data_IF_316849961578
#
_entry.id   IF_316849961578
#
_cell.length_a   1.000
_cell.length_b   1.000
_cell.length_c   1.000
_cell.angle_alpha   90.00
_cell.angle_beta   90.00
_cell.angle_gamma   90.00
#
_symmetry.space_group_name_H-M   'P 1'
#
loop_
_entity.id
_entity.type
_entity.pdbx_description
1 polymer ?
#
# COMPACT_ATOMS: atom_id res chain seq x y z
N UNK A 1 14.38 27.90 24.30
CA UNK A 1 15.09 28.02 23.13
C UNK A 1 14.77 26.39 23.09
N UNK A 2 13.65 26.47 21.74
CA UNK A 2 13.26 25.36 21.44
C UNK A 2 14.32 24.61 19.74
N UNK A 3 14.51 23.86 20.37
CA UNK A 3 15.09 23.01 19.04
C UNK A 3 14.48 22.79 18.09
N UNK A 4 13.86 22.96 17.30
CA UNK A 4 13.75 22.67 15.94
C UNK A 4 14.52 21.30 15.62
N UNK A 5 13.71 20.79 16.11
CA UNK A 5 14.07 19.05 15.39
C UNK A 5 13.68 18.85 13.53
N UNK A 6 14.50 18.25 13.23
CA UNK A 6 14.25 18.69 11.66
C UNK A 6 13.22 17.76 11.03
N UNK A 7 12.48 18.28 10.09
CA UNK A 7 11.21 17.27 9.72
C UNK A 7 11.50 16.48 9.11
N UNK A 8 11.99 15.33 9.72
CA UNK A 8 12.73 13.64 9.40
C UNK A 8 11.85 12.96 9.99
N UNK A 9 11.48 11.31 9.28
CA UNK A 9 10.61 10.61 10.28
C UNK A 9 11.82 9.44 11.23
N UNK A 10 11.16 9.05 12.11
CA UNK A 10 11.72 8.62 12.77
C UNK A 10 12.08 6.69 12.58
N UNK A 11 13.01 5.97 12.93
CA UNK A 11 12.82 4.77 12.90
C UNK A 11 12.03 4.16 13.58
N UNK A 12 11.62 3.23 13.50
CA UNK A 12 11.01 2.44 14.64
C UNK A 12 11.75 1.16 15.10
N UNK A 13 12.17 1.57 16.18
CA UNK A 13 13.37 0.32 16.26
C UNK A 13 12.88 -1.07 17.24
N UNK A 14 12.59 -1.74 16.88
CA UNK A 14 11.66 -2.93 17.92
C UNK A 14 12.48 -3.77 18.96
N UNK A 15 12.46 -4.04 20.00
CA UNK A 15 13.48 -4.18 20.87
C UNK A 15 13.55 -5.70 21.39
N UNK A 16 14.47 -6.23 21.14
CA UNK A 16 14.79 -7.35 20.23
C UNK A 16 14.18 -8.59 21.46
N UNK A 17 13.21 -8.37 22.29
CA UNK A 17 12.37 -9.09 23.00
C UNK A 17 10.90 -9.42 22.02
N UNK A 18 10.96 -8.40 21.18
CA UNK A 18 9.67 -8.59 20.05
C UNK A 18 10.23 -9.25 18.64
N UNK A 19 9.91 -10.57 19.51
CA UNK A 19 9.99 -11.55 18.20
C UNK A 19 9.04 -11.99 17.37
N UNK A 20 7.49 -11.79 17.87
CA UNK A 20 6.29 -12.20 16.96
C UNK A 20 5.85 -11.22 16.65
N UNK A 21 5.11 -11.37 15.26
CA UNK A 21 4.29 -10.67 14.72
C UNK A 21 3.05 -9.55 15.49
N UNK A 22 2.30 -10.17 16.53
CA UNK A 22 1.28 -9.53 16.99
C UNK A 22 2.19 -8.57 18.23
N UNK A 23 3.16 -9.08 18.84
CA UNK A 23 3.76 -8.28 19.54
C UNK A 23 4.67 -7.33 19.23
N UNK A 24 5.09 -7.08 17.84
CA UNK A 24 5.30 -6.01 16.85
C UNK A 24 4.05 -4.98 16.63
N UNK A 25 2.68 -5.47 16.22
CA UNK A 25 2.11 -5.18 16.04
C UNK A 25 1.60 -3.82 16.99
N UNK A 26 1.79 -4.48 18.44
CA UNK A 26 1.40 -3.64 19.72
C UNK A 26 1.85 -2.84 20.43
N UNK A 27 3.70 -3.30 19.70
CA UNK A 27 4.10 -2.36 20.48
C UNK A 27 4.61 -0.85 19.39
N UNK A 28 4.15 -1.13 17.81
CA UNK A 28 4.33 -0.35 17.19
C UNK A 28 3.13 0.40 17.72
N UNK A 29 1.35 0.51 18.04
CA UNK A 29 0.45 1.15 18.30
C UNK A 29 1.26 1.64 19.15
N UNK A 30 1.30 1.05 20.46
CA UNK A 30 1.87 1.96 21.59
C UNK A 30 2.94 2.72 21.42
N UNK A 31 3.67 2.89 20.30
CA UNK A 31 4.78 3.89 20.31
C UNK A 31 3.96 4.99 19.52
N UNK A 32 3.20 4.83 18.57
CA UNK A 32 2.43 5.78 17.41
C UNK A 32 1.52 6.27 18.26
N UNK A 33 0.55 6.17 19.40
CA UNK A 33 -0.09 6.75 20.65
C UNK A 33 0.48 7.74 21.36
N UNK A 34 1.62 6.92 21.66
CA UNK A 34 2.27 7.74 23.08
C UNK A 34 3.14 9.31 21.92
N UNK A 35 3.40 9.36 20.66
CA UNK A 35 3.94 10.41 20.02
C UNK A 35 2.76 10.83 18.84
N UNK A 36 2.12 10.90 18.57
CA UNK A 36 1.03 11.42 17.32
C UNK A 36 1.50 12.18 16.59
N UNK A 37 2.41 13.27 17.08
CA UNK A 37 2.84 14.05 16.36
C UNK A 37 4.00 13.53 15.37
N UNK A 38 4.34 12.43 15.52
CA UNK A 38 5.90 11.92 14.96
C UNK A 38 5.56 10.96 14.16
N UNK A 39 5.95 11.24 12.78
CA UNK A 39 6.16 10.23 11.57
C UNK A 39 7.60 9.23 11.89
N UNK A 40 6.96 7.70 11.58
CA UNK A 40 7.91 7.05 11.93
C UNK A 40 7.95 6.36 10.59
N UNK A 41 9.26 5.77 10.44
CA UNK A 41 9.19 5.01 8.96
C UNK A 41 9.99 3.17 9.10
N UNK A 42 9.41 2.63 8.40
CA UNK A 42 9.30 1.35 8.64
C UNK A 42 10.82 0.33 7.87
N UNK A 43 11.45 -0.04 7.70
CA UNK A 43 12.47 -0.35 6.93
C UNK A 43 12.61 -1.85 6.83
N UNK A 44 12.37 -2.04 5.14
CA UNK A 44 12.38 -3.76 4.65
C UNK A 44 14.30 -3.24 4.20
N UNK A 45 14.89 -4.90 5.06
CA UNK A 45 16.11 -5.54 4.69
C UNK A 45 16.47 -6.76 3.56
N UNK A 46 17.03 -5.83 2.47
CA UNK A 46 16.74 -6.27 1.30
C UNK A 46 18.28 -6.74 0.63
N UNK A 47 18.60 -7.84 0.99
CA UNK A 47 20.05 -7.64 0.29
C UNK A 47 21.29 -7.64 0.99
N UNK A 48 21.37 -6.90 2.04
CA UNK A 48 21.93 -6.04 2.65
C UNK A 48 21.53 -4.54 2.74
N UNK A 49 21.12 -4.10 1.97
CA UNK A 49 20.64 -2.50 2.22
C UNK A 49 19.46 -2.40 2.95
N UNK A 50 18.87 -1.58 3.38
CA UNK A 50 18.17 -1.09 4.64
C UNK A 50 17.38 -0.09 3.84
N UNK A 51 16.12 -0.37 3.19
CA UNK A 51 15.51 0.28 2.12
C UNK A 51 13.95 0.95 3.37
N UNK A 52 14.10 1.97 2.91
CA UNK A 52 12.37 2.88 3.54
C UNK A 52 11.75 2.51 2.86
N UNK A 53 10.52 1.58 3.32
CA UNK A 53 9.05 0.92 3.09
C UNK A 53 8.14 2.14 3.39
N UNK A 54 7.73 2.38 4.56
CA UNK A 54 6.52 2.88 4.92
C UNK A 54 7.04 3.70 5.78
N UNK A 55 6.05 4.82 5.59
CA UNK A 55 5.61 5.93 6.47
C UNK A 55 4.04 5.77 7.38
N UNK A 56 4.51 5.76 8.47
CA UNK A 56 3.05 5.38 9.44
C UNK A 56 3.31 6.32 10.33
N UNK A 57 2.46 6.74 10.93
CA UNK A 57 1.90 8.22 11.93
C UNK A 57 0.69 7.68 12.38
N UNK A 58 0.51 8.36 13.86
CA UNK A 58 -1.22 7.93 14.53
C UNK A 58 -1.78 8.93 13.80
N UNK A 59 -3.24 8.52 14.05
CA UNK A 59 -4.46 9.79 13.55
C UNK A 59 -5.68 8.56 14.30
N UNK A 60 -6.31 9.96 14.79
CA UNK A 60 -7.99 9.64 14.90
C UNK A 60 -8.83 9.67 14.04
N UNK A 61 -8.35 10.41 12.39
CA UNK A 61 -9.12 10.94 11.82
C UNK A 61 -8.72 10.32 10.22
N UNK A 62 -9.15 8.63 10.09
CA UNK A 62 -8.59 8.03 9.06
C UNK A 62 -9.21 8.12 7.35
N UNK A 63 -10.33 8.89 8.53
CA UNK A 63 -11.26 8.96 6.77
C UNK A 63 -10.36 10.55 6.34
N UNK A 64 -9.89 11.38 7.06
CA UNK A 64 -9.43 13.03 6.64
C UNK A 64 -8.11 12.46 5.30
N UNK A 65 -8.07 11.71 6.84
CA UNK A 65 -6.05 11.12 5.75
C UNK A 65 -6.31 10.70 4.74
N UNK A 66 -7.54 9.70 4.53
CA UNK A 66 -7.88 8.15 3.30
C UNK A 66 -7.82 9.80 2.14
N UNK A 67 -7.95 10.27 2.29
CA UNK A 67 -8.73 12.13 1.31
C UNK A 67 -7.21 12.20 1.28
N UNK A 68 -6.45 12.77 1.72
CA UNK A 68 -5.13 13.63 1.83
C UNK A 68 -4.17 12.95 1.16
N UNK A 69 -3.81 11.16 1.28
CA UNK A 69 -2.60 10.20 1.04
C UNK A 69 -3.00 9.67 -0.30
N UNK A 70 -4.34 9.23 -0.67
CA UNK A 70 -4.45 8.63 -2.23
C UNK A 70 -3.85 9.32 -3.45
N UNK A 71 -2.86 10.62 -2.91
CA UNK A 71 -2.22 10.60 -4.01
C UNK A 71 -0.58 10.25 -3.04
N UNK A 72 -0.30 9.61 -2.75
CA UNK A 72 1.08 9.28 -2.30
C UNK A 72 1.15 7.63 -2.46
N UNK A 73 1.16 7.45 -3.68
CA UNK A 73 2.00 5.73 -4.04
C UNK A 73 3.00 6.13 -4.55
N UNK A 74 4.36 6.21 -4.34
CA UNK A 74 5.45 6.46 -4.96
C UNK A 74 6.57 6.36 -4.11
N UNK A 75 8.21 6.41 -5.33
CA UNK A 75 9.48 5.86 -4.95
C UNK A 75 9.87 6.80 -4.03
N UNK A 76 11.11 6.25 -3.28
CA UNK A 76 11.89 6.79 -2.18
C UNK A 76 11.49 8.27 -2.20
N UNK A 77 11.80 8.89 -3.65
CA UNK A 77 11.58 10.46 -3.57
C UNK A 77 10.38 11.45 -3.13
N UNK A 78 9.19 10.28 -3.70
CA UNK A 78 8.05 10.79 -2.86
C UNK A 78 7.66 10.44 -1.86
N UNK A 79 8.43 9.50 -0.91
CA UNK A 79 7.95 9.20 0.73
C UNK A 79 9.06 10.72 1.38
N UNK A 80 10.02 11.01 0.59
CA UNK A 80 11.13 12.43 1.17
C UNK A 80 10.26 13.98 1.36
N UNK A 81 9.48 13.47 -0.36
CA UNK A 81 8.65 15.11 -0.04
C UNK A 81 7.76 14.95 0.95
N UNK A 82 6.79 13.67 1.29
CA UNK A 82 5.97 13.50 2.08
C UNK A 82 6.44 14.26 3.67
N UNK A 83 7.28 13.61 3.67
CA UNK A 83 8.04 14.58 4.82
C UNK A 83 8.18 15.84 5.09
N UNK A 84 8.46 16.48 4.09
CA UNK A 84 8.44 18.00 4.24
C UNK A 84 7.43 18.81 4.08
N UNK A 85 6.33 17.86 3.97
CA UNK A 85 5.08 18.24 3.89
C UNK A 85 3.67 17.66 4.95
N UNK A 86 4.01 17.12 5.55
CA UNK A 86 3.51 15.96 6.73
C UNK A 86 3.10 17.11 7.39
N UNK A 87 3.53 18.01 8.29
CA UNK A 87 2.97 18.39 9.65
C UNK A 87 1.89 19.97 8.93
N UNK A 88 2.07 19.66 7.49
CA UNK A 88 1.31 20.86 6.68
C UNK A 88 -0.08 19.90 6.67
N UNK A 89 -0.12 19.24 6.24
CA UNK A 89 -1.19 18.27 6.10
C UNK A 89 -1.75 17.59 7.44
N UNK A 90 -1.50 17.52 8.22
CA UNK A 90 -1.54 16.80 9.48
C UNK A 90 -2.42 18.22 9.95
N UNK A 91 -1.88 19.53 10.71
CA UNK A 91 -2.76 20.65 10.89
C UNK A 91 -4.37 20.45 9.97
N UNK A 92 -3.52 20.69 8.54
CA UNK A 92 -5.20 20.57 7.66
C UNK A 92 -6.28 19.45 8.16
N UNK A 93 -5.51 18.26 8.44
CA UNK A 93 -6.59 17.56 8.38
C UNK A 93 -7.10 17.39 9.87
N UNK A 94 -6.44 17.80 10.58
CA UNK A 94 -7.21 17.99 12.04
C UNK A 94 -7.96 19.52 12.60
N UNK A 95 -7.77 20.55 11.53
CA UNK A 95 -8.37 21.71 10.90
C UNK A 95 -9.86 21.41 10.19
N UNK A 96 -9.87 20.48 9.19
CA UNK A 96 -10.69 20.07 8.26
C UNK A 96 -12.29 19.85 9.56
N UNK A 97 -12.33 19.33 10.89
CA UNK A 97 -13.34 18.82 11.41
C UNK A 97 -14.05 19.93 12.77
N UNK A 98 -13.40 21.33 12.48
CA UNK A 98 -13.69 22.20 13.83
C UNK A 98 -14.40 23.08 12.51
N UNK A 99 -14.68 23.35 11.25
CA UNK A 99 -15.61 24.08 10.93
C UNK A 99 -16.46 23.21 10.52
N UNK A 100 -16.92 22.12 10.87
CA UNK A 100 -18.43 21.49 10.24
C UNK A 100 -19.30 21.90 11.49
N UNK A 101 -20.92 22.77 11.19
CA UNK A 101 -21.78 23.05 11.52
C UNK A 101 -22.63 21.64 12.08
N UNK A 102 -22.91 21.44 13.22
CA UNK A 102 -24.27 20.63 13.51
C UNK A 102 -25.53 20.78 12.88
N UNK A 103 -26.42 20.04 12.62
CA UNK A 103 -27.55 20.13 13.25
C UNK A 103 -27.99 19.43 13.79
N UNK A 104 -27.80 20.33 15.31
CA UNK A 104 -29.14 20.36 16.15
C UNK A 104 -30.30 20.61 15.88
N UNK A 105 -31.52 19.78 15.80
CA UNK A 105 -32.61 20.31 15.78
C UNK A 105 -33.33 18.46 16.82
N UNK A 106 -33.30 18.48 17.52
CA UNK A 106 -34.46 17.38 18.57
C UNK A 106 -35.04 18.71 19.15
N UNK A 107 -36.82 18.15 18.09
CA UNK A 107 -37.85 19.23 18.64
C UNK A 107 -39.12 17.74 19.07
N UNK A 108 -39.20 17.45 20.26
CA UNK A 108 -39.85 16.67 21.05
C UNK A 108 -41.43 17.42 20.84
N UNK A 109 -42.26 17.15 20.82
CA UNK A 109 -43.90 17.32 20.77
C UNK A 109 -44.69 16.11 21.50
N UNK A 110 -44.64 16.40 22.67
CA UNK A 110 -45.47 15.83 23.70
C UNK A 110 -47.19 15.74 23.39
N UNK A 111 -48.03 14.93 23.56
CA UNK A 111 -49.29 15.19 24.18
C UNK A 111 -50.25 14.09 23.55
N UNK A 112 -51.19 13.64 24.10
CA UNK A 112 -51.98 13.31 25.80
C UNK A 112 -51.86 12.04 26.44
N UNK A 113 -52.28 12.11 27.77
CA UNK A 113 -52.03 11.54 28.85
C UNK A 113 -53.58 10.95 28.59
N UNK A 114 -54.25 9.89 28.80
CA UNK A 114 -55.61 9.30 30.13
C UNK A 114 -55.24 7.94 30.91
N UNK A 115 -55.09 7.77 32.16
CA UNK A 115 -55.94 7.52 32.95
C UNK A 115 -56.11 6.06 32.77
N UNK A 116 -55.25 5.12 33.62
CA UNK A 116 -55.16 4.05 34.63
C UNK A 116 -56.06 3.62 35.54
N UNK A 117 -57.31 3.26 35.68
CA UNK A 117 -58.15 2.99 36.84
C UNK A 117 -58.04 1.38 37.02
N UNK A 118 -57.25 0.64 38.40
CA UNK A 118 -57.74 -0.20 38.48
C UNK A 118 -58.19 -0.76 39.79
N UNK A 119 -59.51 -1.05 39.81
CA UNK A 119 -60.12 -2.63 40.59
C UNK A 119 -61.47 -3.63 39.76
N UNK A 120 -60.78 -4.78 40.05
CA UNK A 120 -61.55 -5.90 40.46
C UNK A 120 -62.02 -6.91 39.86
N UNK A 121 -62.18 -8.32 40.11
CA UNK A 121 -62.62 -9.29 38.97
C UNK A 121 -63.92 -9.85 38.91
N UNK A 122 -64.88 -11.15 38.69
CA UNK A 122 -64.28 -12.40 38.23
C UNK A 122 -64.95 -13.01 36.96
N UNK A 123 -64.64 -14.18 37.05
CA UNK A 123 -64.75 -15.72 35.99
C UNK A 123 -65.61 -15.43 34.56
N UNK A 124 -65.16 -16.74 33.41
CA UNK A 124 -65.19 -17.75 33.74
C UNK A 124 -64.07 -18.47 32.26
N UNK A 125 -63.29 -19.34 32.72
CA UNK A 125 -63.30 -20.28 31.46
C UNK A 125 -63.98 -20.64 30.82
N UNK A 126 -63.78 -21.14 28.84
CA UNK A 126 -62.98 -22.45 28.77
C UNK A 126 -62.43 -21.68 27.24
N UNK A 127 -61.46 -22.31 27.28
CA UNK A 127 -59.85 -22.63 26.18
C UNK A 127 -60.23 -22.91 25.18
N UNK A 128 -59.75 -22.90 23.84
CA UNK A 128 -58.36 -23.24 23.70
C UNK A 128 -57.36 -22.64 23.14
N UNK A 129 -56.34 -23.14 23.75
CA UNK A 129 -54.96 -23.01 23.31
C UNK A 129 -55.09 -23.24 21.60
N UNK A 130 -54.65 -22.39 20.63
CA UNK A 130 -53.25 -22.61 19.78
C UNK A 130 -53.01 -21.24 19.20
N UNK A 131 -51.96 -20.29 20.21
CA UNK A 131 -51.03 -19.33 19.71
C UNK A 131 -50.36 -19.30 18.93
N UNK A 132 -50.26 -20.12 17.47
CA UNK A 132 -48.77 -20.37 16.99
C UNK A 132 -48.03 -18.35 16.92
N UNK A 133 -46.90 -18.34 17.19
CA UNK A 133 -46.04 -17.13 17.51
C UNK A 133 -45.95 -16.47 15.91
N UNK A 134 -46.33 -15.61 15.47
CA UNK A 134 -45.73 -14.70 14.77
C UNK A 134 -44.47 -13.96 14.98
N UNK A 135 -43.66 -14.89 14.93
CA UNK A 135 -42.53 -14.78 14.53
C UNK A 135 -41.47 -14.96 13.26
N UNK A 136 -42.37 -15.36 12.65
CA UNK A 136 -41.68 -15.87 10.94
C UNK A 136 -40.94 -14.85 10.18
N UNK A 137 -41.76 -14.24 9.84
CA UNK A 137 -41.08 -13.03 9.06
C UNK A 137 -40.06 -12.57 8.78
N UNK A 138 -39.52 -11.57 9.89
CA UNK A 138 -38.29 -10.77 10.93
C UNK A 138 -36.74 -11.63 10.67
N UNK A 139 -37.52 -12.74 10.75
CA UNK A 139 -35.91 -13.42 11.19
C UNK A 139 -35.35 -14.39 9.58
N UNK A 140 -37.00 -14.56 9.24
CA UNK A 140 -36.53 -14.68 7.58
C UNK A 140 -35.97 -13.74 6.28
N UNK A 141 -36.28 -12.42 7.08
CA UNK A 141 -35.90 -11.05 6.26
C UNK A 141 -34.45 -11.24 6.44
N UNK A 142 -33.80 -11.13 7.94
CA UNK A 142 -32.79 -11.00 8.48
C UNK A 142 -31.60 -12.64 7.61
N UNK A 143 -31.94 -13.37 7.63
CA UNK A 143 -31.17 -14.20 7.44
C UNK A 143 -31.10 -14.21 5.70
N UNK A 144 -32.00 -13.58 5.02
CA UNK A 144 -31.74 -13.18 3.71
C UNK A 144 -30.82 -12.60 3.19
N UNK A 145 -31.34 -11.44 4.02
CA UNK A 145 -30.16 -10.08 4.30
C UNK A 145 -28.41 -10.45 3.93
N UNK A 146 -28.52 -11.28 5.31
CA UNK A 146 -27.22 -12.07 5.81
C UNK A 146 -26.59 -12.65 4.74
N UNK A 147 -27.56 -13.59 4.12
CA UNK A 147 -27.04 -14.63 2.70
C UNK A 147 -26.77 -13.50 1.39
N UNK A 148 -27.19 -12.24 1.66
CA UNK A 148 -26.96 -11.50 0.55
C UNK A 148 -25.74 -11.12 0.70
N UNK A 149 -25.05 -10.59 1.70
CA UNK A 149 -23.98 -9.83 2.38
C UNK A 149 -22.87 -10.95 2.32
N UNK A 150 -23.21 -12.02 2.87
CA UNK A 150 -22.36 -13.35 2.76
C UNK A 150 -21.84 -13.55 0.82
N UNK A 151 -22.67 -13.52 0.39
CA UNK A 151 -22.63 -13.65 -1.27
C UNK A 151 -21.48 -12.59 -1.72
N UNK A 152 -22.24 -10.96 -1.84
CA UNK A 152 -21.16 -9.92 -1.77
C UNK A 152 -19.73 -10.22 -1.36
N UNK A 153 -19.57 -10.12 0.23
CA UNK A 153 -18.27 -10.89 0.62
C UNK A 153 -17.80 -11.44 0.08
N UNK A 154 -18.22 -12.94 -0.51
CA UNK A 154 -17.53 -13.81 -1.31
C UNK A 154 -16.93 -13.31 -2.69
N UNK A 155 -17.64 -12.66 -3.80
CA UNK A 155 -17.83 -11.94 -4.75
C UNK A 155 -16.75 -10.85 -4.98
N UNK A 156 -16.78 -10.11 -4.04
CA UNK A 156 -15.21 -9.07 -3.32
C UNK A 156 -13.98 -9.89 -3.30
N UNK A 157 -14.15 -10.83 -2.16
CA UNK A 157 -12.57 -11.47 -2.03
C UNK A 157 -12.61 -11.88 -3.56
N UNK A 158 -13.13 -13.02 -4.33
CA UNK A 158 -12.75 -13.21 -5.66
C UNK A 158 -12.17 -12.61 -6.56
N UNK A 159 -12.97 -11.08 -6.61
CA UNK A 159 -12.78 -10.33 -7.57
C UNK A 159 -11.14 -10.00 -6.87
N UNK A 160 -11.03 -9.73 -5.50
CA UNK A 160 -9.67 -9.09 -5.13
C UNK A 160 -8.78 -10.33 -5.41
N UNK A 161 -9.26 -11.17 -5.47
CA UNK A 161 -7.89 -12.46 -5.77
C UNK A 161 -7.17 -12.34 -6.88
N UNK A 162 -8.52 -12.55 -7.94
CA UNK A 162 -8.22 -12.45 -8.93
C UNK A 162 -7.19 -11.39 -9.80
N UNK A 163 -7.66 -9.96 -9.00
CA UNK A 163 -6.65 -9.11 -9.42
C UNK A 163 -5.29 -9.01 -8.48
N UNK A 164 -5.80 -9.59 -7.09
CA UNK A 164 -3.74 -9.81 -6.47
C UNK A 164 -3.36 -11.36 -7.52
N UNK A 165 -3.95 -12.29 -8.24
CA UNK A 165 -3.39 -13.46 -8.48
C UNK A 165 -3.06 -12.67 -10.36
N UNK A 166 -3.28 -11.62 -10.60
CA UNK A 166 -2.73 -10.65 -12.18
C UNK A 166 -0.73 -10.76 -12.10
N UNK A 167 -0.69 -10.99 -10.61
CA UNK A 167 0.68 -12.14 -10.61
C UNK A 167 1.43 -12.51 -12.39
N UNK A 168 0.35 -12.81 -12.78
CA UNK A 168 0.97 -13.02 -14.47
C UNK A 168 1.75 -11.87 -15.18
N UNK A 169 1.43 -10.70 -14.99
CA UNK A 169 2.03 -9.52 -15.81
C UNK A 169 3.50 -8.89 -15.04
N UNK A 170 3.25 -9.24 -13.91
CA UNK A 170 4.63 -8.87 -13.20
C UNK A 170 5.70 -9.77 -13.05
N UNK A 171 5.31 -11.66 -13.57
CA UNK A 171 5.92 -12.50 -13.86
C UNK A 171 6.45 -12.41 -15.22
N UNK A 172 5.32 -12.34 -16.19
CA UNK A 172 5.71 -11.92 -17.57
C UNK A 172 6.84 -10.52 -18.06
N UNK A 173 6.44 -9.75 -17.23
CA UNK A 173 7.82 -8.41 -17.37
C UNK A 173 9.25 -9.03 -17.17
N UNK A 174 9.31 -9.68 -16.06
CA UNK A 174 10.50 -10.24 -15.26
C UNK A 174 11.11 -11.20 -16.47
N UNK A 175 10.24 -12.15 -17.30
CA UNK A 175 10.79 -13.20 -18.25
C UNK A 175 10.82 -12.00 -19.79
N UNK A 176 9.94 -11.08 -19.97
CA UNK A 176 11.11 -10.38 -21.03
C UNK A 176 11.93 -9.10 -20.68
N UNK A 177 12.16 -9.09 -19.44
CA UNK A 177 13.34 -8.07 -18.75
C UNK A 177 14.80 -9.20 -19.52
N UNK A 178 14.37 -10.57 -18.60
CA UNK A 178 15.80 -11.76 -18.54
C UNK A 178 15.57 -12.17 -20.23
N UNK A 179 14.81 -11.93 -21.44
CA UNK A 179 14.61 -12.10 -22.31
C UNK A 179 15.60 -11.12 -23.35
N UNK A 180 15.35 -9.24 -23.20
CA UNK A 180 16.19 -8.92 -23.36
C UNK A 180 17.33 -8.77 -22.97
N UNK A 181 17.67 -9.12 -21.47
CA UNK A 181 19.35 -9.24 -20.77
C UNK A 181 19.86 -10.19 -21.40
N UNK A 182 19.34 -11.26 -22.02
CA UNK A 182 20.50 -12.62 -23.05
C UNK A 182 20.24 -11.82 -24.40
N UNK A 183 19.32 -11.50 -25.26
CA UNK A 183 19.53 -11.04 -26.40
C UNK A 183 20.93 -9.46 -26.45
N UNK A 184 20.98 -8.65 -25.76
CA UNK A 184 21.98 -7.88 -25.57
C UNK A 184 23.48 -8.70 -25.38
N UNK A 185 23.20 -9.56 -24.30
CA UNK A 185 24.72 -9.82 -24.00
C UNK A 185 25.15 -10.48 -25.61
N UNK A 186 23.96 -11.19 -25.87
CA UNK A 186 24.52 -12.37 -27.34
C UNK A 186 25.33 -11.04 -28.81
N UNK A 187 24.31 -10.05 -28.57
CA UNK A 187 24.71 -9.08 -29.59
C UNK A 187 25.87 -8.27 -28.98
N UNK A 188 26.66 -7.83 -27.81
CA UNK A 188 27.56 -7.41 -27.22
C UNK A 188 28.57 -8.78 -27.44
N UNK A 189 28.86 -9.51 -27.14
CA UNK A 189 29.17 -10.34 -27.46
C UNK A 189 29.91 -10.80 -29.07
N UNK A 190 28.79 -10.98 -30.16
CA UNK A 190 29.44 -10.41 -31.24
C UNK A 190 30.02 -9.55 -31.89
N UNK A 191 29.32 -8.74 -31.23
CA UNK A 191 30.09 -7.22 -31.41
C UNK A 191 31.49 -7.10 -31.54
N UNK A 192 31.88 -7.57 -29.96
CA UNK A 192 32.93 -8.05 -29.79
C UNK A 192 34.16 -8.91 -30.46
N UNK A 193 33.32 -9.90 -30.91
CA UNK A 193 34.33 -10.97 -31.63
C UNK A 193 34.28 -10.12 -33.06
N UNK A 194 33.52 -9.56 -33.60
CA UNK A 194 34.02 -9.02 -35.12
C UNK A 194 34.35 -8.04 -34.95
N UNK A 195 34.80 -6.91 -33.85
CA UNK A 195 36.08 -5.74 -33.46
C UNK A 195 36.82 -6.53 -33.33
N UNK A 196 37.28 -7.11 -32.79
CA UNK A 196 38.79 -8.62 -32.49
C UNK A 196 39.20 -8.67 -34.23
N UNK A 197 38.08 -9.20 -35.24
CA UNK A 197 38.55 -9.50 -36.67
C UNK A 197 39.43 -8.39 -37.18
N UNK A 198 38.56 -7.65 -37.06
CA UNK A 198 38.50 -6.26 -37.58
C UNK A 198 40.25 -5.58 -37.21
N UNK A 199 40.22 -5.46 -36.10
CA UNK A 199 41.57 -5.43 -35.48
C UNK A 199 42.73 -6.09 -36.15
N UNK A 200 42.83 -7.56 -36.12
CA UNK A 200 43.50 -8.13 -36.50
C UNK A 200 43.42 -7.97 -38.14
N UNK A 201 42.88 -8.30 -38.66
CA UNK A 201 42.69 -7.99 -40.06
C UNK A 201 43.13 -6.34 -40.96
N UNK A 202 43.10 -5.01 -40.11
CA UNK A 202 43.70 -4.03 -40.01
C UNK A 202 45.07 -4.09 -39.91
N UNK A 203 45.83 -4.79 -38.42
CA UNK A 203 47.17 -5.45 -38.12
C UNK A 203 47.81 -5.84 -39.14
N UNK A 204 47.01 -6.73 -39.68
CA UNK A 204 47.93 -7.82 -41.28
C UNK A 204 48.17 -6.73 -42.14
N UNK A 205 47.10 -5.83 -42.33
CA UNK A 205 47.18 -4.74 -43.78
C UNK A 205 48.46 -3.46 -43.42
N UNK A 206 48.40 -3.27 -42.35
CA UNK A 206 49.31 -2.83 -42.10
C UNK A 206 50.79 -2.86 -41.94
N UNK A 207 50.99 -4.50 -41.62
CA UNK A 207 52.00 -5.24 -42.09
C UNK A 207 52.39 -5.08 -43.15
N UNK A 208 51.55 -5.56 -44.03
CA UNK A 208 51.94 -5.95 -45.61
C UNK A 208 52.26 -4.51 -45.98
N UNK A 209 51.31 -3.33 -45.86
CA UNK A 209 52.31 -2.44 -45.98
C UNK A 209 53.67 -1.43 -45.64
N UNK A 210 54.05 -1.95 -44.75
CA UNK A 210 54.99 -2.16 -44.22
C UNK A 210 56.01 -2.16 -45.00
N UNK A 211 56.05 -3.60 -45.36
CA UNK A 211 56.69 -4.46 -46.04
C UNK A 211 56.73 -4.54 -47.86
N UNK A 212 55.76 -3.93 -48.12
CA UNK A 212 56.03 -2.70 -49.28
C UNK A 212 56.24 -2.08 -49.64
N UNK A 213 56.17 -1.20 -48.04
CA UNK A 213 57.04 0.48 -48.63
C UNK A 213 58.71 -0.32 -48.38
N UNK A 214 59.08 -0.93 -47.47
CA UNK A 214 60.59 -1.82 -47.65
C UNK A 214 60.62 -2.07 -48.75
N UNK A 215 60.17 -2.70 -49.76
CA UNK A 215 60.88 -3.22 -51.14
C UNK A 215 60.40 -2.43 -51.94
N UNK A 216 59.81 -1.39 -52.15
CA UNK A 216 59.55 -0.03 -52.49
C UNK A 216 61.03 0.78 -53.03
N UNK A 217 61.50 0.93 -51.37
CA UNK A 217 62.81 1.72 -51.12
C UNK A 217 63.62 0.84 -51.12
N UNK A 218 63.74 -0.07 -51.57
CA UNK A 218 64.79 -0.96 -52.08
C UNK A 218 65.61 -0.98 -53.87
N UNK A 219 64.44 -0.74 -54.44
CA UNK A 219 64.28 -0.69 -55.72
C UNK A 219 64.33 0.92 -56.14
N UNK A 220 64.32 1.89 -55.23
CA UNK A 220 64.90 2.90 -56.07
C UNK A 220 66.46 3.06 -56.36
N UNK A 221 66.78 2.96 -57.75
CA UNK A 221 68.37 3.32 -57.75
C UNK A 221 68.98 4.42 -57.64
N UNK A 222 70.09 4.56 -56.76
CA UNK A 222 70.68 5.37 -56.23
C UNK A 222 71.44 6.54 -57.78
#
# INVERSE_FOLDING_TARGET
MATEQPAGSTEIQYPVEVTNAQSRKQYKLSLLKSSPESLYCDYAHIEDRKIKNNLIFHTEHPTAWHTAVLFIQGSEASLHSFEDIFLLLKDEADKLETTSPEPDINAESTTTDSTVNTSEPPNTTPAPTNSTPVAPKYMEQMQETLALLEQDFTEFRELTMARLCEHSLSQQLRDEVCQVKRECRMALSEAMAELKELQEGNGALRAQLASFKEDMTLLEPS
#
